data_IF_584618352399
#
_entry.id   IF_584618352399
#
_cell.length_a   1.000
_cell.length_b   1.000
_cell.length_c   1.000
_cell.angle_alpha   90.00
_cell.angle_beta   90.00
_cell.angle_gamma   90.00
#
_symmetry.space_group_name_H-M   'P 1'
#
loop_
_entity.id
_entity.type
_entity.pdbx_description
1 polymer ?
#
# COMPACT_ATOMS: atom_id res chain seq x y z
N UNK A 1 63.19 -19.72 63.57
CA UNK A 1 63.91 -20.97 62.73
C UNK A 1 63.27 -20.89 61.59
N UNK A 2 64.15 -20.31 60.51
CA UNK A 2 65.17 -21.20 59.44
C UNK A 2 64.69 -21.81 58.45
N UNK A 3 64.88 -21.72 57.35
CA UNK A 3 65.22 -21.80 56.54
C UNK A 3 64.94 -21.52 54.89
N UNK A 4 65.34 -20.69 54.21
CA UNK A 4 66.04 -20.73 53.44
C UNK A 4 65.52 -21.76 51.83
N UNK A 5 65.20 -21.35 50.78
CA UNK A 5 65.95 -22.00 49.62
C UNK A 5 65.42 -21.67 48.27
N UNK A 6 66.14 -20.67 47.61
CA UNK A 6 66.38 -20.36 46.34
C UNK A 6 66.82 -20.94 45.35
N UNK A 7 66.03 -21.22 44.13
CA UNK A 7 66.55 -21.56 42.36
C UNK A 7 65.53 -21.33 41.64
N UNK A 8 66.25 -19.82 40.90
CA UNK A 8 66.57 -20.21 39.37
C UNK A 8 66.00 -19.69 38.54
N UNK A 9 65.60 -18.75 37.62
CA UNK A 9 65.71 -18.52 36.04
C UNK A 9 65.67 -19.38 35.47
N UNK A 10 64.42 -19.29 35.08
CA UNK A 10 64.34 -19.66 33.42
C UNK A 10 63.96 -18.50 32.39
N UNK A 11 64.28 -18.66 31.19
CA UNK A 11 64.31 -17.79 30.33
C UNK A 11 62.66 -17.07 29.46
N UNK A 12 62.16 -16.10 29.72
CA UNK A 12 60.98 -16.20 28.79
C UNK A 12 61.14 -16.02 27.36
N UNK A 13 60.24 -17.07 26.89
CA UNK A 13 59.99 -17.12 25.47
C UNK A 13 58.73 -16.76 24.98
N UNK A 14 59.34 -15.54 24.16
CA UNK A 14 58.63 -14.73 23.96
C UNK A 14 57.84 -15.31 22.58
N UNK A 15 56.06 -15.74 22.96
CA UNK A 15 55.02 -16.53 22.12
C UNK A 15 54.80 -15.46 21.36
N UNK A 16 55.33 -14.46 20.28
CA UNK A 16 54.23 -13.61 19.51
C UNK A 16 52.88 -14.73 19.00
N UNK A 17 51.93 -13.67 19.74
CA UNK A 17 50.65 -14.05 19.12
C UNK A 17 50.17 -13.31 18.17
N UNK A 18 50.16 -13.92 17.01
CA UNK A 18 49.38 -13.36 16.30
C UNK A 18 47.87 -13.35 15.51
N UNK A 19 47.84 -11.98 15.96
CA UNK A 19 46.27 -11.37 16.31
C UNK A 19 45.82 -11.58 14.64
N UNK A 20 45.06 -12.40 14.17
CA UNK A 20 44.27 -12.37 12.89
C UNK A 20 43.15 -11.48 13.26
N UNK A 21 43.62 -10.76 12.82
CA UNK A 21 41.93 -9.09 12.76
C UNK A 21 41.70 -10.03 11.76
N UNK A 22 40.21 -10.14 11.78
CA UNK A 22 39.12 -11.01 10.72
C UNK A 22 38.22 -8.96 11.01
N UNK A 23 38.95 -8.94 9.87
CA UNK A 23 37.75 -7.93 9.10
C UNK A 23 36.43 -8.44 8.58
N UNK A 24 35.74 -8.19 8.95
CA UNK A 24 34.30 -8.36 8.54
C UNK A 24 33.59 -7.44 7.19
N UNK A 25 33.52 -7.80 6.25
CA UNK A 25 33.23 -7.17 4.89
C UNK A 25 31.59 -7.05 5.43
N UNK A 26 31.28 -5.91 6.38
CA UNK A 26 29.58 -5.80 6.01
C UNK A 26 29.29 -5.56 5.12
N UNK A 27 28.55 -5.91 3.77
CA UNK A 27 28.05 -5.86 2.36
C UNK A 27 27.00 -5.51 3.13
N UNK A 28 26.36 -4.21 2.83
CA UNK A 28 25.33 -3.50 3.10
C UNK A 28 24.70 -3.54 1.62
N UNK A 29 23.65 -4.51 1.44
CA UNK A 29 22.99 -4.86 0.58
C UNK A 29 22.03 -3.35 0.50
N UNK A 30 21.61 -3.02 -0.55
CA UNK A 30 20.59 -1.83 -0.77
C UNK A 30 19.44 -2.49 -0.83
N UNK A 31 18.49 -2.06 0.37
CA UNK A 31 17.40 -2.14 0.31
C UNK A 31 16.63 -1.24 -0.22
N UNK A 32 16.26 -1.96 -1.55
CA UNK A 32 15.38 -1.53 -2.75
C UNK A 32 14.36 -0.73 -2.05
N UNK A 33 14.22 0.92 -1.46
CA UNK A 33 13.06 1.25 -0.84
C UNK A 33 12.06 1.33 -1.58
N UNK A 34 11.06 1.10 -1.32
CA UNK A 34 9.82 1.10 -2.37
C UNK A 34 9.73 2.58 -2.92
N UNK A 35 8.92 2.98 -4.45
CA UNK A 35 8.94 3.97 -4.70
C UNK A 35 8.45 5.21 -4.32
N UNK A 36 9.57 5.82 -3.09
CA UNK A 36 8.52 6.56 -1.95
C UNK A 36 8.50 8.07 -2.81
N UNK A 37 9.09 8.20 -3.71
CA UNK A 37 8.67 9.41 -4.39
C UNK A 37 7.65 9.45 -5.68
N UNK A 38 7.17 8.29 -6.49
CA UNK A 38 6.47 7.96 -7.11
C UNK A 38 5.05 9.35 -6.65
N UNK A 39 4.83 9.95 -7.28
CA UNK A 39 3.02 10.97 -6.91
C UNK A 39 2.01 9.42 -6.97
N UNK A 40 1.08 9.37 -6.09
CA UNK A 40 -0.06 8.49 -5.94
C UNK A 40 -1.20 9.03 -6.80
N UNK A 41 -1.54 8.38 -7.93
CA UNK A 41 -2.38 8.56 -8.89
C UNK A 41 -3.81 8.57 -8.27
N UNK A 42 -4.71 9.54 -8.55
CA UNK A 42 -5.71 9.01 -7.87
C UNK A 42 -6.83 7.98 -8.46
N UNK A 43 -6.59 7.92 -10.56
CA UNK A 43 -7.12 6.63 -10.94
C UNK A 43 -6.61 5.32 -11.10
N UNK A 44 -5.17 5.41 -10.24
CA UNK A 44 -4.49 4.15 -10.79
C UNK A 44 -4.15 3.47 -9.44
N UNK A 45 -4.25 4.62 -7.80
CA UNK A 45 -3.60 4.10 -6.72
C UNK A 45 -4.99 4.09 -6.10
N UNK A 46 -5.82 5.58 -5.70
CA UNK A 46 -7.13 5.57 -5.08
C UNK A 46 -8.10 4.80 -4.90
N UNK A 47 -8.31 5.07 -6.60
CA UNK A 47 -10.00 4.43 -7.15
C UNK A 47 -10.27 3.12 -6.20
N UNK A 48 -8.96 2.50 -6.75
CA UNK A 48 -8.71 0.53 -6.44
C UNK A 48 -8.82 0.41 -5.07
N UNK A 49 -8.40 1.08 -4.08
CA UNK A 49 -8.67 1.02 -2.92
C UNK A 49 -9.62 1.64 -2.20
N UNK A 50 -10.79 2.98 -3.23
CA UNK A 50 -12.17 3.07 -2.71
C UNK A 50 -12.81 1.96 -3.20
N UNK A 51 -12.73 1.16 -4.20
CA UNK A 51 -13.71 -0.02 -4.88
C UNK A 51 -13.36 -1.18 -4.10
N UNK A 52 -12.69 -1.12 -3.92
CA UNK A 52 -11.98 -2.66 -2.76
C UNK A 52 -12.28 -2.44 -1.40
N UNK A 53 -12.07 -1.49 -0.85
CA UNK A 53 -12.91 -0.97 0.50
C UNK A 53 -14.60 -1.00 0.68
N UNK A 54 -15.28 -1.01 -0.65
CA UNK A 54 -16.46 -0.92 -1.22
C UNK A 54 -17.17 0.30 -0.97
N UNK A 55 -16.36 1.11 -0.98
CA UNK A 55 -17.21 2.97 -0.83
C UNK A 55 -17.64 3.37 -1.56
N UNK A 56 -17.44 2.76 -3.06
CA UNK A 56 -18.35 3.96 -3.99
C UNK A 56 -19.01 2.15 -4.84
N UNK A 57 -19.76 1.64 -3.85
CA UNK A 57 -20.66 0.46 -4.22
C UNK A 57 -22.17 0.41 -3.48
N UNK A 58 -23.32 0.34 -4.15
CA UNK A 58 -24.50 -0.11 -4.16
C UNK A 58 -25.23 1.32 -2.83
N UNK A 59 -25.47 0.95 -1.74
CA UNK A 59 -26.25 1.56 -0.85
C UNK A 59 -25.22 2.36 0.03
N UNK A 60 -23.55 2.61 -0.18
CA UNK A 60 -22.59 2.99 0.24
C UNK A 60 -22.50 4.65 -0.36
N UNK A 61 -21.82 5.06 -1.09
CA UNK A 61 -21.24 6.21 -1.42
C UNK A 61 -21.12 6.10 -3.28
N UNK A 62 -22.06 5.42 -3.54
CA UNK A 62 -22.51 4.98 -5.62
C UNK A 62 -23.47 5.97 -5.40
N UNK A 63 -23.29 6.86 -6.11
CA UNK A 63 -24.38 7.87 -7.03
C UNK A 63 -25.86 6.90 -7.29
N UNK A 64 -25.71 6.08 -7.66
CA UNK A 64 -26.76 5.16 -8.21
C UNK A 64 -27.79 4.39 -6.75
N UNK A 65 -27.10 4.73 -5.17
CA UNK A 65 -27.82 4.72 -4.47
C UNK A 65 -28.45 5.93 -3.41
N UNK A 66 -28.14 6.50 -4.54
CA UNK A 66 -28.15 8.01 -3.78
C UNK A 66 -27.08 8.64 -2.91
N UNK A 67 -26.36 8.31 -3.06
CA UNK A 67 -24.82 8.34 -1.83
C UNK A 67 -25.65 8.64 -0.24
N UNK A 68 -24.62 9.11 0.12
CA UNK A 68 -24.89 9.33 2.20
C UNK A 68 -24.09 10.90 2.44
N UNK A 69 -25.17 11.50 2.94
CA UNK A 69 -24.78 12.42 3.64
C UNK A 69 -24.16 13.54 2.79
N UNK A 70 -24.72 13.55 1.04
CA UNK A 70 -23.67 14.23 0.46
C UNK A 70 -22.67 14.05 -0.25
N UNK A 71 -22.01 13.11 0.13
CA UNK A 71 -20.79 12.81 -0.51
C UNK A 71 -21.47 11.47 -1.76
N UNK A 72 -21.13 11.85 -2.93
CA UNK A 72 -21.40 10.45 -3.85
C UNK A 72 -20.31 10.26 -4.26
N UNK A 73 -20.00 9.12 -5.10
CA UNK A 73 -19.30 8.77 -6.24
C UNK A 73 -19.79 7.59 -7.00
N UNK A 74 -19.09 7.74 -8.44
CA UNK A 74 -19.63 6.95 -9.29
C UNK A 74 -19.41 5.53 -9.37
N UNK A 75 -20.21 4.59 -9.38
CA UNK A 75 -21.06 3.44 -9.10
C UNK A 75 -19.35 2.42 -9.68
N UNK A 76 -18.43 1.84 -8.75
CA UNK A 76 -16.85 1.33 -8.86
C UNK A 76 -15.85 2.04 -9.31
N UNK A 77 -15.85 3.52 -9.77
CA UNK A 77 -15.30 4.37 -10.16
C UNK A 77 -15.51 4.55 -11.34
N UNK A 78 -16.80 4.62 -12.13
CA UNK A 78 -16.87 4.86 -13.54
C UNK A 78 -16.59 6.37 -14.30
N UNK A 79 -16.81 7.22 -13.16
CA UNK A 79 -16.57 8.74 -13.73
C UNK A 79 -15.19 9.44 -12.65
N UNK A 80 -13.67 9.13 -12.83
CA UNK A 80 -12.49 8.94 -11.76
C UNK A 80 -12.89 11.10 -11.56
N UNK A 81 -12.63 11.54 -12.59
CA UNK A 81 -13.25 12.99 -12.65
C UNK A 81 -13.85 13.07 -11.94
N UNK A 82 -15.11 13.00 -11.75
CA UNK A 82 -16.47 13.69 -11.26
C UNK A 82 -16.18 13.14 -8.94
N UNK A 83 -15.44 11.86 -9.14
CA UNK A 83 -15.11 11.05 -7.85
C UNK A 83 -14.61 12.34 -6.94
N UNK A 84 -12.94 12.49 -7.82
CA UNK A 84 -11.62 13.36 -7.41
C UNK A 84 -12.54 14.99 -7.10
N UNK A 85 -13.38 14.98 -7.48
CA UNK A 85 -14.26 16.51 -7.55
C UNK A 85 -14.90 16.25 -6.25
N UNK A 86 -15.86 15.61 -6.26
CA UNK A 86 -16.58 14.86 -4.91
C UNK A 86 -15.81 14.85 -3.71
N UNK A 87 -14.62 14.04 -3.69
CA UNK A 87 -13.57 14.23 -3.03
C UNK A 87 -12.86 15.44 -2.65
N UNK A 88 -12.62 15.97 -3.35
CA UNK A 88 -11.65 17.20 -3.25
C UNK A 88 -12.48 18.52 -2.88
N UNK A 89 -13.87 18.99 -3.47
CA UNK A 89 -14.21 20.21 -3.88
C UNK A 89 -15.51 19.94 -2.66
N UNK A 90 -16.49 19.09 -2.94
CA UNK A 90 -17.43 18.81 -2.64
C UNK A 90 -17.76 18.95 -1.15
N UNK A 91 -18.70 20.05 -0.38
CA UNK A 91 -18.86 20.30 1.11
C UNK A 91 -17.30 20.78 1.72
N UNK A 92 -17.62 21.84 1.02
CA UNK A 92 -16.29 22.59 1.44
C UNK A 92 -14.76 21.83 1.53
N UNK A 93 -14.58 21.14 0.96
CA UNK A 93 -13.43 19.94 0.98
C UNK A 93 -13.42 19.67 2.73
N UNK A 94 -14.11 19.68 2.89
CA UNK A 94 -14.33 19.13 4.92
C UNK A 94 -13.73 17.36 4.58
N UNK A 95 -13.99 16.79 3.39
CA UNK A 95 -13.13 15.58 3.66
C UNK A 95 -11.81 15.43 3.71
N UNK A 96 -11.55 16.14 3.58
CA UNK A 96 -9.77 15.88 3.06
C UNK A 96 -8.95 17.27 3.73
N UNK A 97 -8.22 16.87 4.79
CA UNK A 97 -7.14 17.43 5.53
C UNK A 97 -5.60 17.70 4.98
N UNK A 98 -4.97 17.83 3.66
CA UNK A 98 -3.68 17.68 3.30
C UNK A 98 -2.50 18.32 4.62
N UNK A 99 -2.94 19.56 5.39
CA UNK A 99 -2.10 19.44 6.44
C UNK A 99 -1.63 18.67 8.03
N UNK A 100 -2.99 17.42 7.93
CA UNK A 100 -2.64 16.84 9.13
C UNK A 100 -3.94 15.35 8.32
N UNK A 101 -3.27 14.80 7.11
CA UNK A 101 -3.75 13.79 6.39
C UNK A 101 -5.00 12.72 7.76
N UNK A 102 -4.29 12.27 8.81
CA UNK A 102 -4.70 11.26 9.85
C UNK A 102 -6.10 11.87 10.09
N UNK A 103 -6.39 13.49 9.80
CA UNK A 103 -7.42 14.15 10.52
C UNK A 103 -8.40 14.29 9.50
N UNK A 104 -8.08 13.65 8.43
CA UNK A 104 -9.16 13.88 7.14
C UNK A 104 -9.97 12.92 7.40
N UNK A 105 -11.51 13.11 7.49
CA UNK A 105 -12.42 13.04 7.90
C UNK A 105 -12.65 11.83 7.01
N UNK A 106 -12.55 11.50 5.62
CA UNK A 106 -12.75 10.45 4.50
C UNK A 106 -11.53 8.89 5.64
N UNK A 107 -10.19 9.10 6.41
CA UNK A 107 -9.45 8.37 6.86
C UNK A 107 -10.17 8.16 8.53
N UNK A 108 -10.55 9.19 9.15
CA UNK A 108 -11.17 8.87 10.27
C UNK A 108 -12.38 7.88 10.25
N UNK A 109 -13.43 7.99 8.98
CA UNK A 109 -14.98 7.18 9.13
C UNK A 109 -14.43 6.14 8.55
N UNK A 110 -13.44 5.80 7.56
CA UNK A 110 -13.12 4.68 6.87
C UNK A 110 -12.26 3.41 7.78
N UNK A 111 -11.78 4.44 8.74
CA UNK A 111 -10.80 3.28 10.24
C UNK A 111 -11.73 3.45 10.94
N UNK A 112 -13.10 4.03 11.76
CA UNK A 112 -13.67 3.38 12.94
C UNK A 112 -13.24 4.79 13.50
N UNK A 113 -12.47 5.68 13.56
CA UNK A 113 -11.84 6.76 14.78
C UNK A 113 -13.00 7.60 14.61
N UNK A 114 -13.99 7.55 13.64
CA UNK A 114 -15.20 8.55 13.95
C UNK A 114 -16.81 7.57 13.54
N UNK A 115 -17.61 7.78 14.02
CA UNK A 115 -18.58 6.83 13.79
C UNK A 115 -19.01 6.90 12.51
N UNK A 116 -19.48 5.57 11.69
CA UNK A 116 -19.33 5.42 10.15
C UNK A 116 -20.15 4.23 9.88
N UNK A 117 -21.49 4.38 9.50
CA UNK A 117 -22.24 3.76 8.98
C UNK A 117 -21.95 2.38 8.36
N UNK A 118 -20.98 2.55 7.35
CA UNK A 118 -20.76 1.55 6.72
C UNK A 118 -19.39 0.59 7.75
N UNK A 119 -19.32 0.66 8.59
CA UNK A 119 -18.29 -0.07 9.53
C UNK A 119 -16.92 0.31 9.25
N UNK A 120 -16.26 -0.22 9.76
CA UNK A 120 -14.09 0.08 9.33
C UNK A 120 -14.55 -0.89 8.10
N UNK A 121 -13.61 0.05 7.30
CA UNK A 121 -13.40 -0.22 5.75
C UNK A 121 -12.20 -0.23 5.38
N UNK A 122 -11.21 0.37 6.07
CA UNK A 122 -9.62 0.45 5.97
C UNK A 122 -9.39 0.71 7.26
N UNK A 123 -8.75 -0.59 7.80
CA UNK A 123 -7.58 -0.66 8.85
C UNK A 123 -5.99 0.31 8.44
N UNK A 124 -6.00 0.77 9.72
CA UNK A 124 -4.52 1.82 10.09
C UNK A 124 -3.45 1.30 9.76
N UNK A 125 -3.45 0.14 9.89
CA UNK A 125 -2.32 -1.24 9.02
C UNK A 125 -2.49 -1.67 8.03
N UNK A 126 -2.95 -1.14 7.24
CA UNK A 126 -3.38 -1.10 5.55
C UNK A 126 -3.23 -0.57 4.40
N UNK A 127 -2.46 -1.02 3.77
CA UNK A 127 -1.86 -0.97 2.41
C UNK A 127 -3.08 0.29 1.81
N UNK A 128 -4.16 -0.53 1.81
CA UNK A 128 -5.30 1.04 0.93
C UNK A 128 -5.10 2.52 2.21
N UNK A 129 -4.86 2.39 3.49
CA UNK A 129 -5.21 3.36 4.29
C UNK A 129 -3.94 3.78 4.22
N UNK A 130 -2.63 3.52 4.19
CA UNK A 130 -1.21 4.43 3.97
C UNK A 130 -1.13 5.04 2.65
N UNK A 131 -2.07 4.57 1.26
CA UNK A 131 -1.92 5.04 -0.08
C UNK A 131 -3.38 6.26 -0.43
N UNK A 132 -3.98 6.27 0.36
CA UNK A 132 -4.89 7.47 1.12
C UNK A 132 -4.56 8.43 1.30
N UNK A 133 -3.58 8.08 2.53
CA UNK A 133 -2.95 8.68 3.51
C UNK A 133 -1.73 9.69 2.52
N UNK A 134 -1.32 9.11 2.18
CA UNK A 134 0.31 9.76 1.35
C UNK A 134 -0.02 10.35 0.32
N UNK A 135 -1.43 9.77 -0.56
CA UNK A 135 -2.04 10.86 -1.42
C UNK A 135 -3.04 11.97 -1.48
N UNK A 136 -3.49 12.26 0.22
CA UNK A 136 -4.02 13.34 0.32
C UNK A 136 -2.61 13.99 1.14
N UNK A 137 -1.49 13.24 1.57
CA UNK A 137 -0.24 14.64 1.99
C UNK A 137 0.33 14.84 0.99
N UNK A 138 0.01 14.50 -0.64
CA UNK A 138 0.78 15.09 -1.87
C UNK A 138 0.03 15.86 -2.43
N UNK A 139 -0.86 16.41 -1.24
CA UNK A 139 -1.93 17.50 -2.09
C UNK A 139 -3.44 16.82 -3.14
N UNK A 140 -3.85 15.96 -3.17
CA UNK A 140 -4.30 15.35 -3.83
C UNK A 140 -4.31 15.06 -5.10
N UNK A 141 -3.28 14.74 -5.23
CA UNK A 141 -3.12 15.00 -6.98
C UNK A 141 -4.21 14.14 -7.96
N UNK A 142 -4.44 14.17 -9.29
CA UNK A 142 -5.72 14.11 -9.64
C UNK A 142 -5.18 12.64 -10.57
N UNK A 143 -3.20 13.14 -11.28
CA UNK A 143 -2.82 11.99 -11.91
C UNK A 143 -2.10 12.68 -13.39
N UNK A 144 -1.19 12.54 -13.75
CA UNK A 144 -0.60 12.76 -14.88
C UNK A 144 -0.80 12.00 -16.12
N UNK A 145 -0.92 13.28 -17.57
CA UNK A 145 -0.89 12.38 -18.46
C UNK A 145 -0.14 11.44 -19.49
N UNK A 146 0.56 11.21 -18.64
CA UNK A 146 1.42 10.17 -18.91
C UNK A 146 1.54 9.07 -17.85
N UNK A 147 0.75 8.35 -17.10
CA UNK A 147 0.48 7.76 -16.09
C UNK A 147 -0.32 6.74 -16.89
N UNK A 148 0.41 5.19 -17.09
CA UNK A 148 0.10 3.99 -17.47
C UNK A 148 -1.71 4.11 -17.19
N UNK A 149 -2.17 3.57 -18.50
CA UNK A 149 -3.62 3.67 -18.69
C UNK A 149 -3.67 2.23 -18.78
N UNK A 150 -5.16 1.77 -18.33
CA UNK A 150 -5.21 0.33 -18.69
C UNK A 150 -5.82 -0.08 -20.26
N UNK A 151 -5.61 -0.85 -21.15
CA UNK A 151 -5.88 -0.63 -22.35
C UNK A 151 -6.41 -2.03 -22.67
N UNK A 152 -6.35 -3.19 -22.18
CA UNK A 152 -7.72 -4.29 -21.49
C UNK A 152 -7.46 -5.38 -20.63
N UNK A 153 -8.42 -5.62 -20.41
CA UNK A 153 -8.41 -6.80 -19.13
C UNK A 153 -8.75 -8.32 -20.15
N UNK A 154 -8.54 -9.04 -20.01
CA UNK A 154 -8.13 -10.57 -20.58
C UNK A 154 -8.60 -11.25 -18.95
N UNK A 155 -10.25 -11.96 -18.66
CA UNK A 155 -10.31 -12.60 -17.79
C UNK A 155 -10.05 -14.76 -18.44
N UNK A 156 -9.61 -15.20 -17.86
CA UNK A 156 -9.82 -16.76 -18.43
C UNK A 156 -9.85 -17.42 -17.35
N UNK A 157 -10.46 -18.87 -17.94
CA UNK A 157 -11.02 -19.28 -18.86
C UNK A 157 -12.37 -18.35 -19.32
N UNK A 158 -12.74 -17.94 -20.12
CA UNK A 158 -13.44 -16.93 -20.98
C UNK A 158 -15.21 -17.61 -20.57
N UNK A 159 -14.89 -19.43 -20.80
CA UNK A 159 -15.99 -19.97 -20.22
C UNK A 159 -15.71 -21.29 -20.00
N UNK A 160 -16.90 -21.46 -19.00
CA UNK A 160 -16.52 -23.06 -18.29
C UNK A 160 -17.34 -23.37 -17.56
N UNK A 161 -17.83 -24.62 -17.35
CA UNK A 161 -18.99 -25.66 -17.15
C UNK A 161 -18.44 -26.01 -15.68
N UNK A 162 -18.88 -25.19 -14.54
CA UNK A 162 -18.98 -25.50 -12.68
C UNK A 162 -20.09 -26.17 -12.46
N UNK A 163 -19.76 -27.63 -11.69
CA UNK A 163 -20.69 -27.86 -11.19
C UNK A 163 -21.60 -27.21 -10.09
N UNK A 164 -22.59 -27.51 -9.25
CA UNK A 164 -23.29 -26.62 -8.77
C UNK A 164 -22.36 -26.87 -7.37
N UNK A 165 -22.06 -25.75 -6.57
CA UNK A 165 -21.18 -25.24 -5.58
C UNK A 165 -19.85 -26.07 -5.31
N UNK A 166 -19.46 -26.14 -7.11
CA UNK A 166 -18.16 -26.01 -7.26
C UNK A 166 -17.07 -24.70 -7.68
N UNK A 167 -16.08 -24.63 -7.08
CA UNK A 167 -15.63 -23.40 -7.57
C UNK A 167 -14.28 -23.62 -8.88
N UNK A 168 -14.12 -22.51 -9.78
CA UNK A 168 -13.50 -21.89 -11.03
C UNK A 168 -12.51 -21.10 -10.58
N UNK A 169 -11.50 -21.47 -10.67
CA UNK A 169 -10.08 -20.22 -10.66
C UNK A 169 -10.23 -19.62 -11.72
N UNK A 170 -10.39 -18.29 -11.78
CA UNK A 170 -9.87 -16.95 -12.68
C UNK A 170 -8.77 -16.16 -13.02
N UNK A 171 -8.36 -15.79 -13.57
CA UNK A 171 -7.33 -15.35 -14.05
C UNK A 171 -7.66 -14.23 -14.86
N UNK A 172 -7.47 -12.61 -14.31
CA UNK A 172 -7.14 -11.95 -14.92
C UNK A 172 -6.02 -11.40 -15.60
N UNK A 173 -5.95 -10.76 -16.86
CA UNK A 173 -4.51 -9.78 -17.24
C UNK A 173 -4.69 -8.74 -18.01
N UNK A 174 -4.45 -8.04 -17.58
CA UNK A 174 -4.20 -6.52 -17.78
C UNK A 174 -3.50 -5.95 -18.55
N UNK A 175 -3.30 -5.35 -19.68
CA UNK A 175 -2.47 -5.09 -20.34
C UNK A 175 -2.29 -2.88 -20.31
N UNK A 176 -1.29 -2.69 -20.32
CA UNK A 176 -1.29 -1.24 -20.05
C UNK A 176 -0.73 -0.61 -21.52
N UNK A 177 -0.79 0.87 -21.15
CA UNK A 177 -0.42 1.47 -22.67
C UNK A 177 1.28 1.34 -22.83
N UNK A 178 1.93 1.46 -21.90
CA UNK A 178 3.65 0.94 -21.82
C UNK A 178 3.34 -0.23 -22.48
N UNK A 179 2.75 -1.10 -22.74
CA UNK A 179 3.23 -2.64 -23.42
C UNK A 179 2.83 -3.32 -22.03
N UNK A 180 3.15 -3.34 -20.81
CA UNK A 180 3.24 -3.82 -19.60
C UNK A 180 2.12 -4.95 -19.38
N UNK A 181 2.17 -6.01 -18.79
CA UNK A 181 1.26 -6.89 -19.08
C UNK A 181 1.35 -6.92 -17.20
N UNK A 182 0.05 -7.13 -16.29
CA UNK A 182 -0.09 -7.68 -15.01
C UNK A 182 -1.24 -8.45 -14.78
N UNK A 183 -0.49 -9.83 -14.14
CA UNK A 183 -1.48 -10.85 -13.79
C UNK A 183 -2.21 -10.58 -12.06
N UNK A 184 -3.54 -10.58 -12.20
CA UNK A 184 -4.33 -11.29 -11.17
C UNK A 184 -4.70 -12.26 -10.82
N UNK A 185 -4.57 -13.63 -9.87
CA UNK A 185 -4.90 -14.87 -9.87
C UNK A 185 -4.52 -15.25 -8.41
N UNK A 186 -4.91 -16.38 -8.11
CA UNK A 186 -4.57 -17.15 -6.87
C UNK A 186 -3.14 -17.94 -7.16
N UNK A 187 -2.22 -17.57 -7.03
CA UNK A 187 -1.12 -18.50 -7.11
C UNK A 187 -1.50 -20.05 -6.03
N UNK A 188 -1.62 -20.55 -6.53
CA UNK A 188 -1.77 -21.98 -5.42
C UNK A 188 -0.10 -22.44 -4.65
#
# INVERSE_FOLDING_TARGET
MADLCNISNLPARHARRLSLFVVAVVVSLPVSGADVDKPVSFVNDVMPVLTKAGCNVGVCHAKAGGGQKGFQLSLLGFEPTEDHESLVKDGHGRRLFPAAPEQSLILRKASGQTPHGGGIRLAKDSIGYATLRRWIEQGTPFGTDSELQLVSVDVQPDRGLVKMSGEQQLAAVAKYSDGSISRSGRSS
#
